data_IF_855900437037
#
_entry.id   IF_855900437037
#
_cell.length_a   1.000
_cell.length_b   1.000
_cell.length_c   1.000
_cell.angle_alpha   90.00
_cell.angle_beta   90.00
_cell.angle_gamma   90.00
#
_symmetry.space_group_name_H-M   'P 1'
#
loop_
_entity.id
_entity.type
_entity.pdbx_description
1 polymer ?
#
# COMPACT_ATOMS: atom_id res chain seq x y z
N UNK A 1 -24.64 2.16 27.52
CA UNK A 1 -24.65 0.85 25.93
C UNK A 1 -23.08 1.43 25.56
N UNK A 2 -22.19 -0.17 25.69
CA UNK A 2 -21.37 -0.28 25.33
C UNK A 2 -21.53 -0.30 23.59
N UNK A 3 -21.02 0.65 22.83
CA UNK A 3 -20.84 0.03 21.92
C UNK A 3 -20.02 -0.82 21.10
N UNK A 4 -20.30 -2.17 20.96
CA UNK A 4 -19.72 -2.72 20.32
C UNK A 4 -18.88 -2.89 19.24
N UNK A 5 -17.19 -2.77 19.55
CA UNK A 5 -16.25 -2.67 18.17
C UNK A 5 -16.47 -3.78 16.99
N UNK A 6 -15.75 -4.04 16.77
CA UNK A 6 -15.42 -4.92 15.50
C UNK A 6 -15.61 -6.70 16.03
N UNK A 7 -15.22 -6.72 17.41
CA UNK A 7 -15.12 -8.48 18.15
C UNK A 7 -16.31 -9.38 17.60
N UNK A 8 -17.64 -8.47 17.33
CA UNK A 8 -19.00 -9.40 17.28
C UNK A 8 -18.53 -9.67 15.57
N UNK A 9 -18.48 -8.43 14.82
CA UNK A 9 -18.25 -8.65 13.10
C UNK A 9 -17.77 -9.95 12.92
N UNK A 10 -15.94 -9.97 13.75
CA UNK A 10 -15.15 -10.73 13.47
C UNK A 10 -15.03 -12.17 13.72
N UNK A 11 -16.20 -12.76 14.60
CA UNK A 11 -16.79 -13.61 15.19
C UNK A 11 -17.34 -14.40 14.74
N UNK A 12 -19.04 -13.63 13.96
CA UNK A 12 -19.97 -13.89 13.39
C UNK A 12 -19.92 -14.31 12.52
N UNK A 13 -18.91 -13.16 10.77
CA UNK A 13 -18.80 -13.46 10.00
C UNK A 13 -17.36 -14.05 9.30
N UNK A 14 -16.64 -13.54 10.12
CA UNK A 14 -15.21 -14.08 10.16
C UNK A 14 -14.57 -15.56 10.39
N UNK A 15 -15.57 -16.45 11.99
CA UNK A 15 -15.39 -17.63 12.42
C UNK A 15 -14.09 -16.78 12.79
N UNK A 16 -13.79 -16.39 13.85
CA UNK A 16 -12.50 -15.59 14.95
C UNK A 16 -13.18 -16.23 15.76
N UNK A 17 -12.37 -17.23 16.64
CA UNK A 17 -12.56 -17.85 17.77
C UNK A 17 -12.53 -16.76 19.06
N UNK A 18 -11.40 -16.34 18.87
CA UNK A 18 -11.08 -14.92 19.83
C UNK A 18 -10.43 -13.74 19.17
N UNK A 19 -11.05 -12.57 19.47
CA UNK A 19 -10.83 -10.94 19.28
C UNK A 19 -10.08 -10.59 20.53
N UNK A 20 -9.00 -10.02 20.11
CA UNK A 20 -7.88 -9.16 20.93
C UNK A 20 -7.76 -7.94 20.49
N UNK A 21 -8.05 -6.88 21.06
CA UNK A 21 -7.37 -5.13 20.68
C UNK A 21 -6.27 -4.65 21.30
N UNK A 22 -5.15 -4.29 20.12
CA UNK A 22 -4.15 -3.55 21.32
C UNK A 22 -4.39 -1.88 20.83
N UNK A 23 -3.95 -1.26 21.66
CA UNK A 23 -3.93 0.43 21.50
C UNK A 23 -3.02 1.15 22.51
N UNK A 24 -2.48 2.29 22.12
CA UNK A 24 -1.58 2.94 23.01
C UNK A 24 -1.84 3.45 24.21
N UNK A 25 -3.64 3.40 24.59
CA UNK A 25 -4.09 3.91 25.70
C UNK A 25 -5.10 2.70 26.07
N UNK A 26 -5.30 2.81 27.41
CA UNK A 26 -6.46 2.12 28.36
C UNK A 26 -8.34 3.10 28.04
N UNK A 27 -8.41 3.66 27.31
CA UNK A 27 -9.40 4.80 26.97
C UNK A 27 -10.48 3.49 26.50
N UNK A 28 -10.55 2.84 25.17
CA UNK A 28 -11.03 2.32 24.93
C UNK A 28 -11.37 0.51 25.69
N UNK A 29 -10.85 0.43 26.83
CA UNK A 29 -10.72 -1.23 26.60
C UNK A 29 -10.31 -2.05 26.15
N UNK A 30 -8.94 -1.66 25.47
CA UNK A 30 -8.29 -2.33 24.70
C UNK A 30 -8.05 -3.35 25.62
N UNK A 31 -7.19 -4.67 24.76
CA UNK A 31 -6.88 -6.11 25.80
C UNK A 31 -5.68 -5.73 25.95
N UNK A 32 -4.78 -5.41 25.23
CA UNK A 32 -3.86 -4.84 25.37
C UNK A 32 -2.92 -3.50 25.08
N UNK A 33 -2.29 -3.06 25.86
CA UNK A 33 -1.77 -2.01 25.87
C UNK A 33 -0.61 -1.61 25.02
N UNK A 34 0.21 -1.42 24.62
CA UNK A 34 1.25 -1.24 23.82
C UNK A 34 1.24 0.12 22.69
N UNK A 35 2.35 1.12 22.62
CA UNK A 35 2.93 1.89 21.90
C UNK A 35 3.18 1.28 20.48
N UNK A 36 2.59 1.38 19.64
CA UNK A 36 3.03 0.91 17.65
C UNK A 36 4.45 1.43 17.38
N UNK A 37 4.86 2.69 18.24
CA UNK A 37 6.05 3.74 17.59
C UNK A 37 7.28 2.61 18.32
N UNK A 38 7.01 2.11 19.45
CA UNK A 38 7.90 1.83 20.48
C UNK A 38 8.22 -0.23 19.70
N UNK A 39 9.12 -0.61 20.11
CA UNK A 39 9.27 -2.54 20.04
C UNK A 39 8.22 -2.98 20.85
N UNK A 40 7.72 -3.93 20.19
CA UNK A 40 6.52 -4.64 20.41
C UNK A 40 7.25 -5.73 21.88
N UNK A 41 5.97 -5.15 23.28
CA UNK A 41 6.24 -6.63 24.09
C UNK A 41 6.45 -7.95 23.89
N UNK A 42 7.79 -8.86 24.42
CA UNK A 42 7.78 -9.69 24.21
C UNK A 42 6.86 -10.87 24.18
N UNK A 43 5.96 -10.40 25.09
CA UNK A 43 4.72 -11.52 25.65
C UNK A 43 3.87 -11.84 24.35
N UNK A 44 3.94 -10.80 23.15
CA UNK A 44 2.65 -10.46 22.46
C UNK A 44 3.63 -11.23 20.95
N UNK A 45 4.62 -11.28 20.31
CA UNK A 45 5.55 -11.83 19.83
C UNK A 45 4.65 -13.25 19.48
N UNK A 46 4.59 -13.64 18.24
CA UNK A 46 4.12 -14.99 17.46
C UNK A 46 2.65 -15.65 18.61
N UNK A 47 1.93 -13.88 18.29
CA UNK A 47 0.56 -14.71 19.23
C UNK A 47 -0.41 -15.22 18.27
N UNK A 48 -0.70 -14.13 17.07
CA UNK A 48 -1.96 -14.43 16.86
C UNK A 48 -2.32 -14.87 15.43
N UNK A 49 -3.00 -15.44 14.68
CA UNK A 49 -3.31 -15.79 13.69
C UNK A 49 -3.54 -14.89 12.71
N UNK A 50 -4.30 -13.71 12.92
CA UNK A 50 -4.78 -12.55 12.30
C UNK A 50 -4.13 -11.69 12.94
N UNK A 51 -3.81 -10.26 12.43
CA UNK A 51 -3.64 -9.47 12.69
C UNK A 51 -4.09 -8.32 12.00
N UNK A 52 -5.30 -7.60 12.51
CA UNK A 52 -5.77 -7.19 11.64
C UNK A 52 -5.66 -5.55 11.76
N UNK A 53 -5.78 -4.64 10.75
CA UNK A 53 -5.15 -3.05 10.99
C UNK A 53 -6.71 -2.51 10.26
N UNK A 54 -7.24 -1.74 11.02
CA UNK A 54 -8.56 -1.11 10.08
C UNK A 54 -8.57 0.31 10.08
N UNK A 55 -6.97 1.35 9.93
CA UNK A 55 -7.28 2.23 10.46
C UNK A 55 -6.29 2.61 11.60
N UNK A 56 -5.38 1.95 11.42
CA UNK A 56 -4.46 2.69 12.70
C UNK A 56 -3.36 3.35 11.94
N UNK A 57 -2.50 2.47 11.15
CA UNK A 57 -1.15 2.66 10.96
C UNK A 57 -0.88 4.17 10.54
N UNK A 58 -1.66 4.47 9.56
CA UNK A 58 -1.80 5.98 9.17
C UNK A 58 -1.65 7.25 10.19
N UNK A 59 -1.66 6.81 11.58
CA UNK A 59 -1.61 7.59 13.19
C UNK A 59 -0.21 7.18 13.73
N UNK A 60 0.55 6.44 13.15
CA UNK A 60 1.36 6.08 14.00
C UNK A 60 2.35 6.84 13.15
N UNK A 61 3.18 7.50 14.11
CA UNK A 61 4.60 8.27 13.57
C UNK A 61 5.66 7.31 12.33
N UNK A 62 6.13 6.61 13.71
CA UNK A 62 6.78 5.79 13.57
C UNK A 62 6.64 3.96 12.52
N UNK A 63 6.26 4.81 11.16
CA UNK A 63 5.29 3.53 10.73
C UNK A 63 6.21 2.42 10.27
N UNK A 64 7.67 2.67 10.02
CA UNK A 64 8.43 1.49 9.78
C UNK A 64 8.35 0.56 10.75
N UNK A 65 8.64 0.93 12.17
CA UNK A 65 8.53 0.21 13.18
C UNK A 65 6.95 -0.82 14.00
N UNK A 66 5.87 0.08 13.48
CA UNK A 66 4.83 0.13 13.67
C UNK A 66 4.72 -1.19 12.85
N UNK A 67 5.16 -1.46 11.74
CA UNK A 67 5.22 -2.71 10.05
C UNK A 67 5.43 -3.85 11.00
N UNK A 68 7.07 -3.71 11.68
CA UNK A 68 7.72 -4.53 11.94
C UNK A 68 6.95 -5.42 13.13
N UNK A 69 5.99 -4.16 13.54
CA UNK A 69 5.25 -4.99 14.90
C UNK A 69 4.12 -5.62 14.47
N UNK A 70 3.93 -5.37 13.39
CA UNK A 70 2.24 -6.52 13.04
C UNK A 70 2.77 -7.39 12.47
N UNK A 71 4.04 -7.49 12.11
CA UNK A 71 4.84 -8.78 11.40
C UNK A 71 5.18 -9.44 12.62
N UNK A 72 5.81 -9.01 13.97
CA UNK A 72 5.94 -9.80 14.89
C UNK A 72 4.94 -10.26 15.78
N UNK A 73 3.47 -9.55 15.70
CA UNK A 73 2.55 -9.82 16.25
C UNK A 73 1.92 -11.41 15.68
N UNK A 74 2.42 -11.48 14.32
CA UNK A 74 1.61 -12.62 14.02
C UNK A 74 2.72 -13.69 13.65
N UNK A 75 1.75 -14.78 13.96
CA UNK A 75 2.64 -16.12 13.74
C UNK A 75 2.94 -16.73 12.77
N UNK A 76 4.01 -17.70 12.42
CA UNK A 76 4.65 -17.99 10.86
C UNK A 76 3.10 -19.03 10.41
N UNK A 77 2.79 -18.93 9.36
CA UNK A 77 1.82 -19.18 8.84
C UNK A 77 0.14 -18.37 8.96
N UNK A 78 0.62 -17.61 9.39
CA UNK A 78 -0.89 -16.41 9.91
C UNK A 78 -0.87 -15.36 8.89
N UNK A 79 -2.01 -14.70 9.13
CA UNK A 79 -2.58 -13.49 7.73
C UNK A 79 -2.22 -11.91 8.41
N UNK A 80 -1.82 -11.27 7.68
CA UNK A 80 -1.73 -9.43 7.96
C UNK A 80 -2.77 -9.00 7.26
N UNK A 81 -4.27 -8.00 7.72
CA UNK A 81 -4.58 -7.73 6.81
C UNK A 81 -4.96 -6.13 7.28
N UNK A 82 -4.09 -4.89 6.23
CA UNK A 82 -4.76 -3.73 6.21
C UNK A 82 -5.54 -2.93 5.51
N UNK A 83 -6.48 -2.21 6.45
CA UNK A 83 -7.87 -1.60 5.43
C UNK A 83 -6.88 0.12 5.77
N UNK A 84 -6.23 0.86 5.11
CA UNK A 84 -5.74 1.95 4.72
C UNK A 84 -6.09 3.21 4.14
N UNK A 85 -6.21 4.70 4.71
CA UNK A 85 -6.49 5.59 3.60
C UNK A 85 -4.91 5.65 2.38
N UNK A 86 -5.75 5.42 0.81
CA UNK A 86 -4.76 5.56 -0.24
C UNK A 86 -4.83 6.82 -0.83
N UNK A 87 -5.70 7.49 -0.72
CA UNK A 87 -6.09 8.78 -1.80
C UNK A 87 -6.99 9.75 -1.04
N UNK A 88 -6.84 10.72 -1.10
CA UNK A 88 -7.60 12.22 -1.01
C UNK A 88 -8.03 12.35 0.49
N UNK A 89 -7.06 11.61 1.75
CA UNK A 89 -7.04 11.93 2.89
C UNK A 89 -6.22 12.51 3.31
N UNK A 90 -5.99 14.00 2.95
CA UNK A 90 -5.10 14.60 3.95
C UNK A 90 -5.33 15.03 4.79
N UNK A 91 -6.54 15.41 5.78
CA UNK A 91 -6.76 15.82 6.94
C UNK A 91 -6.76 14.52 8.02
N UNK A 92 -6.36 13.68 7.43
CA UNK A 92 -6.76 11.83 8.40
C UNK A 92 -5.62 11.53 8.85
N UNK A 93 -5.20 11.29 9.77
CA UNK A 93 -3.72 10.71 10.21
C UNK A 93 -2.45 11.67 9.52
N UNK A 94 -1.43 10.98 9.50
CA UNK A 94 0.19 10.96 9.04
C UNK A 94 0.33 10.93 7.61
N UNK A 95 -0.35 9.69 7.84
CA UNK A 95 0.09 9.37 6.53
C UNK A 95 -0.86 8.60 5.41
N UNK A 96 -1.13 8.60 3.92
CA UNK A 96 -1.69 7.60 3.10
C UNK A 96 -0.58 6.76 2.32
N UNK A 97 -1.53 5.47 1.92
CA UNK A 97 -0.21 4.39 1.63
C UNK A 97 -0.80 4.20 0.52
N UNK A 98 0.85 3.98 -0.73
CA UNK A 98 0.47 3.28 -1.94
C UNK A 98 0.10 1.56 -1.76
N UNK A 99 -0.33 0.91 -2.76
CA UNK A 99 -0.02 -0.31 -2.84
C UNK A 99 1.32 -0.78 -3.20
N UNK A 100 2.23 0.06 -3.87
CA UNK A 100 3.87 -0.12 -3.68
C UNK A 100 4.27 -0.44 -2.66
N UNK A 101 4.33 0.16 -2.05
CA UNK A 101 4.23 -0.08 -0.29
C UNK A 101 4.25 -1.30 -0.19
N UNK A 102 3.51 -2.25 0.19
CA UNK A 102 2.64 -3.39 0.15
C UNK A 102 3.42 -4.51 -0.43
N UNK A 103 3.44 -4.15 -1.83
CA UNK A 103 4.36 -5.46 -2.66
C UNK A 103 5.71 -5.68 -2.31
N UNK A 104 6.60 -4.16 -2.48
CA UNK A 104 7.69 -4.20 -1.68
C UNK A 104 8.21 -4.69 -0.20
N UNK A 105 7.04 -4.56 0.23
CA UNK A 105 7.40 -4.71 1.50
C UNK A 105 6.77 -6.30 2.15
N UNK A 106 6.09 -6.56 1.76
CA UNK A 106 5.51 -7.98 1.77
C UNK A 106 5.52 -9.19 0.39
N UNK A 107 6.85 -8.99 0.34
CA UNK A 107 7.52 -9.92 -0.54
C UNK A 107 8.42 -11.39 -0.16
N UNK A 108 8.13 -11.89 -1.10
CA UNK A 108 8.91 -13.62 -1.04
C UNK A 108 10.41 -13.55 -0.53
N UNK A 109 10.81 -12.55 -0.86
CA UNK A 109 12.06 -12.19 -0.44
C UNK A 109 12.29 -11.53 1.07
N UNK A 110 10.98 -11.34 1.45
CA UNK A 110 11.30 -10.74 2.83
C UNK A 110 10.58 -11.31 3.85
N UNK A 111 9.79 -12.85 3.12
CA UNK A 111 9.59 -13.65 4.52
C UNK A 111 8.61 -13.38 3.91
N UNK A 112 7.28 -13.24 3.26
CA UNK A 112 5.78 -13.21 3.06
C UNK A 112 5.51 -13.99 2.05
N UNK A 113 4.31 -14.21 1.96
CA UNK A 113 3.45 -15.24 0.30
C UNK A 113 2.18 -14.42 0.20
N UNK A 114 1.62 -14.75 -0.65
CA UNK A 114 0.43 -14.57 -0.98
C UNK A 114 -0.11 -12.54 -0.55
N UNK A 115 0.47 -12.13 -0.99
CA UNK A 115 0.15 -10.65 -0.66
C UNK A 115 -0.32 -10.56 -2.10
N UNK A 116 -2.07 -9.96 -1.75
CA UNK A 116 -3.29 -9.32 -2.23
C UNK A 116 -3.38 -7.89 -2.01
N UNK A 117 -3.63 -7.33 -3.11
CA UNK A 117 -3.49 -5.37 -2.54
C UNK A 117 -4.68 -5.27 -3.55
N UNK A 118 -5.81 -4.99 -3.09
CA UNK A 118 -6.91 -3.87 -3.35
C UNK A 118 -6.62 -2.40 -3.23
N UNK A 119 -7.70 -2.01 -3.98
CA UNK A 119 -8.06 -0.25 -4.17
C UNK A 119 -9.86 -0.41 -4.22
N UNK A 120 -10.29 0.36 -2.99
CA UNK A 120 -11.42 0.45 -2.72
C UNK A 120 -11.79 1.81 -2.73
N UNK A 121 -12.85 2.00 -3.93
CA UNK A 121 -13.44 3.64 -4.17
C UNK A 121 -14.64 3.90 -3.24
N UNK A 122 -14.45 4.63 -1.88
CA UNK A 122 -15.63 4.93 -1.37
C UNK A 122 -16.91 5.53 -1.74
N UNK A 123 -17.15 6.18 -2.69
CA UNK A 123 -17.77 6.62 -3.84
C UNK A 123 -19.14 4.97 -4.04
N UNK A 124 -18.04 3.73 -4.15
CA UNK A 124 -18.52 2.53 -4.84
C UNK A 124 -18.36 1.19 -4.25
N UNK A 125 -18.99 1.35 -2.65
CA UNK A 125 -18.38 -0.25 -2.20
C UNK A 125 -18.64 -1.01 -2.54
N UNK A 126 -19.27 -1.77 -3.61
CA UNK A 126 -19.82 -2.79 -4.72
C UNK A 126 -18.36 -3.03 -5.40
N UNK A 127 -17.40 -2.61 -5.66
CA UNK A 127 -16.47 -2.67 -6.59
C UNK A 127 -15.42 -2.29 -6.02
N UNK A 128 -14.20 -3.17 -5.94
CA UNK A 128 -12.68 -3.32 -5.52
C UNK A 128 -12.23 -3.48 -7.03
N UNK A 129 -10.83 -2.33 -7.00
CA UNK A 129 -9.95 -3.40 -8.05
C UNK A 129 -8.66 -3.94 -7.44
N UNK A 130 -8.59 -5.16 -7.55
CA UNK A 130 -7.49 -5.79 -7.54
C UNK A 130 -6.07 -5.38 -7.98
N UNK A 131 -4.77 -5.18 -7.58
CA UNK A 131 -3.92 -4.25 -8.23
C UNK A 131 -2.89 -5.31 -8.67
N UNK A 132 -2.45 -5.38 -9.80
CA UNK A 132 -1.55 -6.26 -9.96
C UNK A 132 -0.16 -5.63 -9.64
N UNK A 133 1.21 -6.49 -9.04
CA UNK A 133 1.93 -6.41 -8.92
C UNK A 133 2.91 -5.62 -10.13
N UNK A 134 3.92 -4.67 -9.67
CA UNK A 134 4.01 -4.04 -10.80
C UNK A 134 5.42 -4.30 -11.01
N UNK A 135 5.63 -4.75 -12.52
CA UNK A 135 6.94 -5.29 -12.77
C UNK A 135 7.71 -4.99 -14.25
N UNK A 136 8.50 -5.07 -14.53
CA UNK A 136 9.64 -4.42 -15.30
C UNK A 136 9.49 -3.02 -15.14
N UNK A 137 9.70 -2.65 -14.19
CA UNK A 137 9.47 -0.77 -13.95
C UNK A 137 8.18 -0.29 -14.52
N UNK A 138 7.10 -1.15 -14.71
CA UNK A 138 5.87 -0.33 -13.87
C UNK A 138 5.55 0.20 -12.84
N UNK A 139 4.87 1.40 -13.12
CA UNK A 139 4.25 1.90 -11.83
C UNK A 139 2.77 1.73 -11.30
N UNK A 140 1.89 1.54 -10.33
CA UNK A 140 0.71 1.37 -10.27
C UNK A 140 0.09 2.28 -10.05
N UNK A 141 -0.90 2.58 -11.28
CA UNK A 141 -1.05 3.75 -11.78
C UNK A 141 -3.17 3.85 -11.56
N UNK A 142 -3.49 4.25 -10.03
CA UNK A 142 -5.02 4.02 -10.09
C UNK A 142 -5.23 5.75 -9.38
N UNK A 143 -5.40 6.25 -10.29
CA UNK A 143 -5.68 7.81 -9.97
C UNK A 143 -7.55 7.78 -9.69
N UNK A 144 -7.59 8.86 -8.99
CA UNK A 144 -8.84 9.11 -8.82
C UNK A 144 -9.21 10.25 -7.99
N UNK A 145 -10.01 11.01 -8.53
CA UNK A 145 -10.71 12.10 -7.47
C UNK A 145 -11.30 11.83 -6.19
N UNK A 146 -11.78 10.46 -6.27
CA UNK A 146 -12.38 9.89 -5.33
C UNK A 146 -11.63 9.95 -4.55
N UNK A 147 -12.15 9.55 -2.63
CA UNK A 147 -11.37 9.07 -1.40
C UNK A 147 -11.35 7.86 -1.96
N UNK A 148 -9.89 6.97 -1.65
CA UNK A 148 -9.45 5.42 -1.77
C UNK A 148 -9.08 4.80 -0.58
N UNK A 149 -9.37 3.51 -0.35
CA UNK A 149 -8.59 2.66 0.71
C UNK A 149 -7.58 1.79 -0.17
N UNK A 150 -6.92 1.73 0.51
CA UNK A 150 -5.67 0.45 0.03
C UNK A 150 -5.89 -0.76 0.59
N UNK A 151 -6.39 -2.13 0.33
CA UNK A 151 -6.72 -3.00 1.21
C UNK A 151 -5.77 -4.09 0.84
N UNK A 152 -5.04 -4.81 2.10
CA UNK A 152 -3.73 -5.45 1.92
C UNK A 152 -4.53 -6.67 2.85
N UNK A 153 -3.89 -7.64 2.09
CA UNK A 153 -3.96 -9.46 3.08
C UNK A 153 -2.56 -9.93 2.35
N UNK A 154 -1.76 -10.55 3.52
CA UNK A 154 -0.56 -11.01 3.23
C UNK A 154 -0.42 -12.08 4.31
N UNK A 155 0.46 -13.38 4.00
CA UNK A 155 0.84 -14.59 4.84
C UNK A 155 2.23 -14.70 5.23
N UNK A 156 2.55 -13.88 6.54
CA UNK A 156 3.84 -14.53 7.25
C UNK A 156 4.21 -15.69 7.08
N UNK A 157 5.16 -15.94 6.42
CA UNK A 157 5.70 -17.12 5.78
C UNK A 157 6.71 -18.22 6.58
N UNK A 158 7.39 -17.12 7.28
CA UNK A 158 8.42 -17.86 8.50
C UNK A 158 8.50 -16.83 9.33
N UNK A 159 8.97 -17.04 10.80
CA UNK A 159 9.19 -15.87 12.25
C UNK A 159 10.35 -15.00 11.55
N UNK A 160 11.13 -15.14 10.54
CA UNK A 160 12.25 -14.25 10.09
C UNK A 160 11.73 -13.78 9.08
N UNK A 161 11.39 -12.70 8.43
CA UNK A 161 11.07 -11.32 8.03
C UNK A 161 12.17 -10.21 7.94
N UNK A 162 12.42 -9.54 6.52
CA UNK A 162 13.33 -8.64 6.37
C UNK A 162 12.60 -7.29 6.34
N UNK A 163 12.95 -6.35 7.32
CA UNK A 163 12.43 -5.14 6.68
C UNK A 163 13.38 -3.97 5.98
N UNK A 164 14.89 -4.54 5.85
CA UNK A 164 15.63 -3.70 5.46
C UNK A 164 15.78 -3.09 4.65
N UNK A 165 15.55 -3.76 3.53
CA UNK A 165 15.57 -4.24 2.22
C UNK A 165 14.57 -3.73 1.02
N UNK A 166 14.01 -2.95 1.33
CA UNK A 166 12.19 -2.56 1.24
C UNK A 166 12.61 -1.01 0.10
N UNK A 167 12.27 -1.24 -1.21
CA UNK A 167 12.41 -0.33 -2.21
C UNK A 167 11.46 -0.63 -3.52
N UNK A 168 11.45 1.02 -4.00
CA UNK A 168 10.44 1.19 -5.19
C UNK A 168 11.00 -0.09 -6.37
N UNK A 169 9.58 -0.65 -6.73
CA UNK A 169 10.02 -1.54 -8.05
C UNK A 169 10.63 -0.80 -9.52
N UNK A 170 10.06 0.41 -9.52
CA UNK A 170 10.38 0.88 -10.87
C UNK A 170 11.91 1.40 -10.72
N UNK A 171 12.13 1.84 -9.47
CA UNK A 171 13.93 2.24 -9.42
C UNK A 171 14.78 0.55 -9.44
N UNK A 172 14.38 -0.25 -8.85
CA UNK A 172 15.33 -1.59 -8.47
C UNK A 172 15.41 -1.96 -10.27
N UNK A 173 14.53 -1.58 -11.10
CA UNK A 173 14.60 -1.78 -12.52
C UNK A 173 15.10 -1.01 -13.25
N UNK A 174 14.88 0.53 -13.07
CA UNK A 174 15.59 1.23 -13.59
C UNK A 174 17.53 1.22 -13.18
N UNK A 175 17.82 0.90 -12.22
CA UNK A 175 19.14 0.99 -11.50
C UNK A 175 19.62 -0.54 -12.71
N UNK A 176 18.94 -1.72 -12.42
CA UNK A 176 19.42 -2.71 -13.00
C UNK A 176 20.01 -2.02 -15.02
N UNK A 177 19.16 -1.30 -15.15
CA UNK A 177 19.27 -0.94 -16.49
C UNK A 177 20.02 0.20 -16.98
N UNK A 178 20.32 0.87 -16.07
CA UNK A 178 21.28 2.14 -15.86
C UNK A 178 22.70 1.74 -16.04
N UNK A 179 23.20 0.50 -16.20
CA UNK A 179 24.75 -0.30 -16.39
C UNK A 179 24.58 0.19 -17.51
N UNK A 180 23.82 -0.58 -18.14
CA UNK A 180 23.72 -0.58 -20.04
C UNK A 180 23.38 0.32 -21.16
N UNK A 181 23.01 1.45 -20.21
CA UNK A 181 22.13 2.49 -21.16
C UNK A 181 22.81 4.07 -20.87
N UNK A 182 23.84 4.66 -20.05
CA UNK A 182 24.47 5.59 -19.09
C UNK A 182 24.72 6.70 -21.02
N UNK A 183 25.20 6.23 -21.55
CA UNK A 183 25.76 7.21 -22.87
C UNK A 183 24.01 7.65 -23.62
N UNK A 184 23.49 6.92 -23.75
CA UNK A 184 21.87 7.09 -24.81
C UNK A 184 20.89 8.22 -23.82
N UNK A 185 21.31 7.95 -22.66
CA UNK A 185 20.29 8.57 -21.48
C UNK A 185 21.42 10.17 -21.52
N UNK A 186 22.24 10.23 -21.62
CA UNK A 186 23.49 11.47 -21.60
C UNK A 186 22.91 12.28 -22.56
N UNK A 187 23.18 11.74 -23.64
CA UNK A 187 23.44 12.26 -25.33
C UNK A 187 21.71 12.84 -25.32
N UNK A 188 20.80 12.19 -25.10
CA UNK A 188 18.61 12.84 -24.89
C UNK A 188 19.00 14.11 -23.97
N UNK A 189 19.79 14.00 -22.66
CA UNK A 189 19.78 15.11 -21.84
C UNK A 189 20.30 16.27 -22.72
N UNK A 190 21.75 15.95 -22.93
CA UNK A 190 22.59 17.11 -23.94
C UNK A 190 21.42 18.15 -24.96
N UNK A 191 20.72 17.19 -26.16
CA UNK A 191 19.54 17.45 -27.09
C UNK A 191 18.83 17.76 -26.78
N UNK A 192 18.08 17.61 -25.56
CA UNK A 192 17.22 18.86 -24.86
C UNK A 192 17.52 19.89 -24.54
N UNK A 193 18.87 20.09 -23.51
CA UNK A 193 19.64 21.31 -23.48
C UNK A 193 19.59 22.01 -24.73
N UNK A 194 19.83 21.13 -25.62
CA UNK A 194 20.49 22.03 -26.77
C UNK A 194 19.39 23.04 -27.17
N UNK A 195 18.23 21.93 -27.22
CA UNK A 195 16.69 22.56 -28.12
C UNK A 195 16.33 23.63 -26.81
N UNK A 196 16.07 23.40 -25.43
CA UNK A 196 15.76 24.55 -24.65
C UNK A 196 17.23 25.96 -24.59
N UNK A 197 18.33 25.86 -24.97
CA UNK A 197 19.12 27.10 -25.28
C UNK A 197 18.85 28.18 -26.49
N UNK A 198 18.88 26.78 -27.74
CA UNK A 198 18.66 27.80 -29.15
C UNK A 198 17.03 27.31 -29.49
N UNK A 199 16.18 27.36 -28.74
CA UNK A 199 14.75 27.89 -29.46
C UNK A 199 13.90 27.28 -28.07
N UNK A 200 13.99 28.70 -26.99
CA UNK A 200 13.51 28.78 -25.98
C UNK A 200 12.08 28.73 -25.83
N UNK A 201 11.56 29.40 -27.15
CA UNK A 201 9.94 29.61 -27.34
C UNK A 201 9.27 28.47 -27.79
N UNK A 202 10.26 27.86 -28.82
CA UNK A 202 9.47 26.63 -28.63
C UNK A 202 9.43 25.25 -27.64
N UNK A 203 10.82 25.14 -27.29
CA UNK A 203 10.92 24.42 -25.54
C UNK A 203 9.66 24.61 -24.73
N UNK A 204 9.40 25.80 -24.43
CA UNK A 204 8.90 26.35 -23.63
C UNK A 204 6.41 25.96 -24.20
N UNK A 205 6.31 26.18 -25.49
CA UNK A 205 5.48 25.96 -26.29
C UNK A 205 5.22 24.31 -25.92
N UNK A 206 6.17 23.40 -25.98
CA UNK A 206 6.11 22.02 -26.25
C UNK A 206 5.88 21.12 -24.90
N UNK A 207 6.53 22.04 -24.10
CA UNK A 207 6.80 21.70 -22.30
C UNK A 207 4.77 22.24 -22.30
N UNK A 208 4.66 23.20 -22.31
CA UNK A 208 2.96 23.75 -22.08
C UNK A 208 2.29 22.53 -22.45
N UNK A 209 2.59 22.37 -23.60
CA UNK A 209 1.64 21.38 -24.55
C UNK A 209 1.62 20.16 -24.00
N UNK A 210 2.98 19.44 -23.43
CA UNK A 210 3.20 18.43 -23.03
C UNK A 210 1.91 18.26 -21.10
N UNK A 211 2.50 18.94 -20.91
CA UNK A 211 1.73 19.10 -19.35
C UNK A 211 0.43 19.35 -19.67
N UNK A 212 -0.25 20.43 -20.31
CA UNK A 212 -1.33 19.78 -20.68
C UNK A 212 -2.10 18.56 -21.10
N UNK A 213 -1.60 18.20 -22.25
CA UNK A 213 -1.54 16.72 -22.74
C UNK A 213 -1.75 16.01 -21.51
N UNK A 214 -0.54 15.79 -20.37
CA UNK A 214 -0.79 15.47 -19.16
C UNK A 214 -1.61 15.55 -18.01
N UNK A 215 -2.07 16.72 -17.90
CA UNK A 215 -3.16 17.04 -17.22
C UNK A 215 -4.67 16.70 -17.55
N UNK A 216 -5.02 16.48 -18.80
CA UNK A 216 -5.81 15.62 -19.55
C UNK A 216 -5.95 13.98 -19.30
N UNK A 217 -4.58 13.62 -19.14
CA UNK A 217 -4.29 12.30 -19.21
C UNK A 217 -4.50 11.85 -17.58
N UNK A 218 -4.17 12.53 -16.85
CA UNK A 218 -4.72 12.58 -15.29
C UNK A 218 -6.24 11.97 -15.21
N UNK A 219 -6.96 12.55 -15.79
CA UNK A 219 -8.40 12.02 -15.66
C UNK A 219 -8.27 10.31 -15.06
N UNK A 220 -9.32 10.35 -14.11
CA UNK A 220 -9.63 8.88 -13.47
C UNK A 220 -9.31 8.06 -14.21
N UNK A 221 -8.05 7.19 -13.23
CA UNK A 221 -7.67 5.72 -13.67
C UNK A 221 -7.75 4.60 -13.02
N UNK A 222 -9.10 4.81 -12.44
CA UNK A 222 -9.20 3.66 -11.20
C UNK A 222 -10.53 2.89 -12.56
N UNK A 223 -10.49 2.43 -13.23
CA UNK A 223 -11.36 1.95 -14.34
C UNK A 223 -10.74 0.62 -14.72
N UNK A 224 -11.90 -0.07 -15.45
CA UNK A 224 -11.90 -1.59 -16.25
C UNK A 224 -10.95 -1.85 -17.04
N UNK A 225 -10.29 -0.46 -17.43
CA UNK A 225 -9.43 -0.13 -18.82
C UNK A 225 -7.90 -0.13 -18.21
N UNK A 226 -7.72 -0.14 -17.31
CA UNK A 226 -6.68 -0.15 -16.50
C UNK A 226 -6.03 -1.55 -16.60
N UNK A 227 -4.75 -1.47 -17.31
CA UNK A 227 -4.18 -2.90 -17.52
C UNK A 227 -3.51 -3.45 -16.32
N UNK A 228 -3.13 -2.37 -15.25
CA UNK A 228 -2.54 -2.97 -14.09
C UNK A 228 -4.14 -3.29 -12.67
N UNK A 229 -4.90 -3.31 -13.09
CA UNK A 229 -6.38 -3.28 -12.25
C UNK A 229 -7.18 -4.23 -12.73
N UNK A 230 -7.80 -4.94 -11.91
CA UNK A 230 -8.75 -5.98 -12.36
C UNK A 230 -10.11 -5.81 -11.42
N UNK A 231 -11.05 -5.54 -11.96
CA UNK A 231 -12.09 -5.25 -11.11
C UNK A 231 -12.56 -6.44 -10.90
N UNK A 232 -13.17 -6.35 -9.45
CA UNK A 232 -13.68 -7.35 -8.94
C UNK A 232 -14.63 -6.95 -7.83
N UNK A 233 -16.11 -7.34 -8.25
CA UNK A 233 -17.25 -7.21 -6.94
C UNK A 233 -17.28 -7.58 -6.01
N UNK A 234 -17.14 -7.38 -5.11
CA UNK A 234 -17.32 -7.34 -3.90
C UNK A 234 -18.40 -8.79 -3.36
N UNK A 235 -19.34 -8.89 -3.26
CA UNK A 235 -19.53 -10.25 -3.90
C UNK A 235 -19.38 -11.37 -4.49
N UNK A 236 -18.59 -11.28 -5.09
CA UNK A 236 -17.74 -12.33 -5.85
C UNK A 236 -16.23 -13.12 -5.04
N UNK A 237 -15.94 -12.05 -4.13
CA UNK A 237 -14.74 -12.78 -3.32
C UNK A 237 -15.77 -13.51 -1.52
N UNK A 238 -17.06 -13.01 -1.53
CA UNK A 238 -17.68 -13.68 0.06
C UNK A 238 -18.46 -15.16 -0.28
N UNK A 239 -18.08 -15.54 -1.99
CA UNK A 239 -18.41 -17.10 -1.95
C UNK A 239 -17.14 -18.20 -1.83
N UNK A 240 -16.44 -17.17 -1.74
CA UNK A 240 -14.94 -18.32 -1.77
C UNK A 240 -14.67 -18.50 -0.30
#
# INVERSE_FOLDING_TARGET
>A
KHSSYCEELLQEYFGANKVQSLDNSAFEGATHIANMNEPLPQNLVGKFDTVFDGGCLEHIYNVTQALKNYSLLCKAGGQIIHVLPANNFCGHGFYQFSPELFFSLYSQENGYDETEVFIADLSNTKQWYQVKKPENGERVNATSSNALYVLVRTVLRVNEFNHTNVQQSDYIHDWAKASDNKEEKTQNYIRIKQIQKNIPFVYTLLYRIYHLILRTRRKDRLNRKNPGLKLIRVKDLLVQ
#
